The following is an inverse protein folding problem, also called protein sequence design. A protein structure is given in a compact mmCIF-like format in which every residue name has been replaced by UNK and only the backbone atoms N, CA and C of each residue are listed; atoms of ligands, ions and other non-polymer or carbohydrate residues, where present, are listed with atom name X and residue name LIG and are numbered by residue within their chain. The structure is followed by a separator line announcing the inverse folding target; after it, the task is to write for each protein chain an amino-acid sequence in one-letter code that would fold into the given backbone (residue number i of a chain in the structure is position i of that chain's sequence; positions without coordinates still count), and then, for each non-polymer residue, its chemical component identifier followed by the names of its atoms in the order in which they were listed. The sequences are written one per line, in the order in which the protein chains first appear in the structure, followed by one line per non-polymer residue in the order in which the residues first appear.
data_IF_793087615174
#
_entry.id   IF_793087615174
#
_cell.length_a   1.000
_cell.length_b   1.000
_cell.length_c   1.000
_cell.angle_alpha   90.00
_cell.angle_beta   90.00
_cell.angle_gamma   90.00
#
_symmetry.space_group_name_H-M   'P 1'
#
loop_
_entity.id
_entity.type
_entity.pdbx_description
1 polymer ?
#
# COMPACT_ATOMS: atom_id res chain seq x y z
N UNK A 1 8.97 3.75 1.06
CA UNK A 1 9.71 3.98 -0.02
C UNK A 1 9.58 5.76 -0.08
N UNK A 2 10.50 6.62 -0.01
CA UNK A 2 10.68 7.71 0.30
C UNK A 2 10.36 8.03 -1.65
N UNK A 3 10.07 9.21 -2.43
CA UNK A 3 10.50 9.53 -3.47
C UNK A 3 11.34 9.45 -4.11
N UNK A 4 12.53 10.32 -3.31
CA UNK A 4 14.12 10.11 -3.88
C UNK A 4 14.49 8.52 -3.65
N UNK A 5 14.16 7.96 -2.78
CA UNK A 5 14.42 6.23 -3.31
C UNK A 5 14.15 5.64 -4.28
N UNK A 6 12.90 5.97 -4.85
CA UNK A 6 12.19 5.85 -5.85
C UNK A 6 12.29 6.11 -7.20
N UNK A 7 13.10 7.95 -7.03
CA UNK A 7 13.82 8.07 -7.87
C UNK A 7 14.99 7.70 -8.30
N UNK A 8 15.92 7.56 -7.43
CA UNK A 8 17.12 7.02 -7.53
C UNK A 8 17.17 5.23 -7.37
N UNK A 9 16.20 4.28 -7.46
CA UNK A 9 16.45 3.62 -7.97
C UNK A 9 15.91 3.40 -9.51
N UNK A 10 14.85 4.11 -9.72
CA UNK A 10 14.79 4.19 -11.63
C UNK A 10 15.75 4.41 -12.12
N UNK A 11 16.56 5.73 -11.53
CA UNK A 11 17.60 6.36 -12.17
C UNK A 11 18.87 4.95 -12.24
N UNK A 12 19.20 4.55 -11.50
CA UNK A 12 20.17 3.22 -11.31
C UNK A 12 19.36 2.00 -12.64
N UNK A 13 18.19 1.94 -12.24
CA UNK A 13 17.65 0.89 -13.41
C UNK A 13 18.05 1.28 -14.78
N UNK A 14 17.94 2.33 -15.44
CA UNK A 14 18.21 2.87 -16.72
C UNK A 14 19.97 3.21 -16.83
N UNK A 15 20.61 3.70 -15.93
CA UNK A 15 22.12 3.57 -16.41
C UNK A 15 22.51 2.59 -16.13
N UNK A 16 22.20 1.34 -15.43
CA UNK A 16 23.16 0.17 -15.49
C UNK A 16 22.49 -0.42 -16.76
N UNK A 17 21.65 -0.16 -17.85
CA UNK A 17 21.01 -0.63 -18.98
C UNK A 17 22.09 0.70 -20.22
N UNK A 18 22.58 1.52 -19.53
CA UNK A 18 23.38 1.72 -20.67
C UNK A 18 23.04 3.12 -21.17
N UNK A 19 21.67 3.54 -20.48
CA UNK A 19 20.84 4.75 -21.13
C UNK A 19 21.62 6.24 -20.11
N UNK A 20 21.57 7.53 -21.22
CA UNK A 20 21.71 8.68 -20.57
C UNK A 20 20.93 8.97 -19.62
N UNK A 21 20.62 10.03 -18.52
CA UNK A 21 19.92 10.44 -18.07
C UNK A 21 19.95 12.08 -17.31
N UNK A 22 19.36 12.43 -17.69
CA UNK A 22 18.97 13.55 -17.19
C UNK A 22 17.92 14.20 -15.65
N UNK A 23 19.04 14.95 -14.72
CA UNK A 23 17.85 15.44 -13.61
C UNK A 23 17.49 16.77 -13.66
N UNK A 24 16.20 17.22 -14.44
CA UNK A 24 16.00 18.63 -14.84
C UNK A 24 16.36 19.52 -13.83
N UNK A 25 16.16 19.18 -12.44
CA UNK A 25 16.62 20.16 -11.57
C UNK A 25 18.07 20.54 -11.34
N UNK A 26 18.97 19.88 -11.58
CA UNK A 26 20.69 20.15 -12.15
C UNK A 26 21.17 20.36 -13.55
N UNK A 27 19.68 20.88 -14.21
CA UNK A 27 19.76 21.14 -15.71
C UNK A 27 20.08 22.71 -15.51
N UNK A 28 20.92 23.98 -16.15
CA UNK A 28 20.94 24.85 -15.81
C UNK A 28 20.11 25.91 -16.98
N UNK A 29 18.27 25.01 -17.51
CA UNK A 29 17.60 25.67 -17.83
C UNK A 29 16.80 26.82 -17.62
N UNK A 30 17.14 27.98 -16.76
CA UNK A 30 16.46 28.80 -16.45
C UNK A 30 15.23 29.57 -17.08
N UNK A 31 14.37 28.32 -16.85
CA UNK A 31 12.35 28.84 -17.85
C UNK A 31 11.50 27.75 -17.21
N UNK A 32 10.98 28.12 -15.96
CA UNK A 32 10.16 27.11 -15.82
C UNK A 32 11.02 26.32 -13.97
N UNK A 33 9.24 25.46 -13.57
CA UNK A 33 9.92 24.59 -12.66
C UNK A 33 9.85 23.28 -13.72
N UNK A 34 10.88 22.47 -13.06
CA UNK A 34 10.77 20.95 -14.24
C UNK A 34 9.96 20.46 -14.04
N UNK A 35 9.33 20.06 -14.76
CA UNK A 35 7.88 18.92 -14.57
C UNK A 35 7.89 17.76 -14.53
N UNK A 36 8.96 17.17 -14.76
CA UNK A 36 9.04 15.75 -14.95
C UNK A 36 10.47 15.13 -13.73
N UNK A 37 10.55 14.04 -12.77
CA UNK A 37 11.61 13.97 -12.38
C UNK A 37 13.02 13.28 -13.27
N UNK A 38 13.35 12.80 -14.05
CA UNK A 38 13.66 12.16 -15.30
C UNK A 38 14.00 12.57 -16.75
N UNK A 39 14.46 12.81 -17.38
CA UNK A 39 14.92 12.31 -19.22
C UNK A 39 15.77 11.12 -19.84
N UNK A 40 15.11 10.33 -19.64
CA UNK A 40 16.21 9.10 -20.63
C UNK A 40 16.31 9.44 -21.53
N UNK A 41 17.42 10.19 -22.30
CA UNK A 41 17.39 10.99 -23.34
C UNK A 41 17.87 9.87 -24.76
N UNK A 42 18.22 8.43 -24.29
CA UNK A 42 18.63 8.27 -25.46
C UNK A 42 17.25 6.96 -25.60
N UNK A 43 16.09 7.06 -25.03
CA UNK A 43 14.92 5.96 -24.94
C UNK A 43 14.01 6.63 -25.88
N UNK A 44 13.08 6.13 -27.26
CA UNK A 44 12.45 6.72 -27.65
C UNK A 44 13.01 7.73 -29.09
N UNK A 45 11.96 8.62 -29.42
CA UNK A 45 12.12 9.95 -30.31
C UNK A 45 13.44 10.82 -30.23
N UNK A 46 12.43 11.35 -28.97
CA UNK A 46 13.09 12.76 -28.50
C UNK A 46 13.16 12.63 -26.93
N UNK A 47 13.73 10.85 -26.31
CA UNK A 47 13.73 10.59 -24.77
C UNK A 47 12.42 10.49 -24.64
N UNK A 48 12.64 10.05 -23.50
CA UNK A 48 11.42 9.28 -22.12
C UNK A 48 11.43 10.38 -20.71
N UNK A 49 10.21 11.11 -20.94
CA UNK A 49 10.03 11.87 -19.97
C UNK A 49 9.58 11.02 -18.52
N UNK A 50 10.05 10.64 -17.53
CA UNK A 50 9.66 9.87 -15.80
C UNK A 50 9.09 10.53 -15.16
N UNK A 51 7.99 10.47 -14.60
CA UNK A 51 7.63 11.39 -13.29
C UNK A 51 7.11 9.75 -12.48
N UNK A 52 7.81 9.97 -10.92
CA UNK A 52 7.99 9.40 -9.53
C UNK A 52 7.56 9.92 -9.37
N UNK A 53 6.41 8.75 -8.35
CA UNK A 53 5.62 8.91 -7.20
C UNK A 53 5.18 8.01 -6.43
N UNK A 54 5.67 8.40 -4.83
CA UNK A 54 5.49 7.41 -4.13
C UNK A 54 4.04 7.05 -3.26
N UNK A 55 3.57 6.56 -2.73
CA UNK A 55 2.24 6.52 -2.48
C UNK A 55 2.57 5.74 -1.34
N UNK A 56 2.04 6.35 0.47
CA UNK A 56 2.65 6.03 1.14
C UNK A 56 1.48 5.21 2.09
N UNK A 57 1.84 3.85 2.68
CA UNK A 57 0.69 2.95 2.98
C UNK A 57 -0.66 3.10 4.01
N UNK A 58 -0.62 4.81 4.26
CA UNK A 58 -1.33 5.57 5.28
C UNK A 58 -2.50 6.43 4.11
N UNK A 59 -1.63 6.29 3.09
CA UNK A 59 -2.89 7.59 2.39
C UNK A 59 -3.89 6.83 2.05
N UNK A 60 -5.14 7.59 2.17
CA UNK A 60 -6.66 6.95 1.86
C UNK A 60 -6.83 5.11 2.79
N UNK A 61 -6.43 5.69 3.77
CA UNK A 61 -6.99 4.25 4.64
C UNK A 61 -7.27 4.73 5.62
N UNK A 62 -8.53 4.20 6.53
CA UNK A 62 -9.02 5.01 7.57
C UNK A 62 -8.65 3.77 8.52
N UNK A 63 -8.13 2.95 8.43
CA UNK A 63 -7.55 2.88 9.87
C UNK A 63 -6.09 1.93 9.14
N UNK A 64 -4.82 2.79 9.61
CA UNK A 64 -3.44 3.06 9.47
C UNK A 64 -2.77 1.81 10.27
N UNK A 65 -1.72 1.62 9.31
CA UNK A 65 -1.01 0.15 10.25
C UNK A 65 0.06 1.32 11.46
N UNK A 66 0.33 2.49 11.28
CA UNK A 66 1.34 3.44 12.27
C UNK A 66 0.50 3.70 13.37
N UNK A 67 -1.16 4.00 13.32
CA UNK A 67 -1.83 4.31 14.60
C UNK A 67 -1.97 3.38 15.15
N UNK A 68 -1.92 1.73 14.42
CA UNK A 68 -2.59 0.27 15.10
C UNK A 68 -1.27 -0.38 16.10
N UNK A 69 -0.36 -0.20 15.66
CA UNK A 69 1.11 0.18 15.95
C UNK A 69 1.16 0.74 17.54
N UNK A 70 0.89 1.73 17.25
CA UNK A 70 0.60 2.92 18.53
C UNK A 70 0.12 2.22 19.36
N UNK A 71 -1.36 1.94 19.16
CA UNK A 71 -2.51 1.14 19.93
C UNK A 71 -2.11 0.21 20.71
N UNK A 72 -0.98 -0.98 20.35
CA UNK A 72 -0.66 -1.86 20.55
C UNK A 72 0.25 -1.90 21.92
N UNK A 73 0.59 -0.89 22.61
CA UNK A 73 0.86 -0.55 23.59
C UNK A 73 0.12 0.02 24.67
N UNK A 74 -0.68 0.90 24.06
CA UNK A 74 -2.01 1.05 24.68
C UNK A 74 -2.96 -0.26 25.35
N UNK A 75 -2.94 -0.56 24.24
CA UNK A 75 -3.91 -1.99 24.70
C UNK A 75 -3.32 -2.64 25.78
N UNK A 76 -2.24 -3.31 25.31
CA UNK A 76 -1.38 -4.08 26.39
C UNK A 76 -1.50 -3.52 27.96
N UNK A 77 -1.56 -2.29 28.27
CA UNK A 77 -1.74 -1.29 28.86
C UNK A 77 -3.14 -1.31 29.59
N UNK A 78 -4.27 -0.97 28.71
CA UNK A 78 -5.56 -1.27 29.51
C UNK A 78 -6.22 -2.33 29.29
N UNK A 79 -5.77 -3.77 28.91
CA UNK A 79 -6.56 -4.72 29.02
C UNK A 79 -5.12 -5.69 29.53
N UNK A 80 -4.57 -5.56 30.47
CA UNK A 80 -3.42 -6.58 31.26
C UNK A 80 -4.20 -7.84 31.38
N UNK A 81 -5.61 -8.16 31.67
CA UNK A 81 -6.06 -9.85 31.81
C UNK A 81 -6.04 -10.31 30.69
N UNK A 82 -5.42 -9.82 29.21
CA UNK A 82 -5.20 -10.62 27.97
C UNK A 82 -4.28 -11.83 28.58
N UNK A 83 -3.60 -11.41 29.59
CA UNK A 83 -1.98 -12.58 29.16
C UNK A 83 -2.74 -13.50 30.66
N UNK A 84 -3.94 -13.33 30.84
CA UNK A 84 -4.49 -13.99 31.89
C UNK A 84 -5.98 -15.17 31.03
N UNK A 85 -5.99 -14.85 29.78
CA UNK A 85 -7.41 -15.33 29.40
C UNK A 85 -6.58 -17.05 29.37
N UNK A 86 -7.82 -17.73 29.16
CA UNK A 86 -7.29 -19.65 29.23
C UNK A 86 -8.46 -19.73 27.62
N UNK A 87 -8.67 -18.94 26.99
CA UNK A 87 -9.77 -19.04 26.13
C UNK A 87 -9.09 -17.91 25.05
N UNK A 88 -9.56 -18.07 23.73
CA UNK A 88 -9.82 -16.74 22.49
C UNK A 88 -10.53 -15.93 22.87
N UNK A 89 -10.19 -14.55 22.91
CA UNK A 89 -11.10 -13.16 22.81
C UNK A 89 -10.87 -12.28 22.03
N UNK A 90 -12.07 -12.44 20.86
CA UNK A 90 -11.48 -10.93 19.42
C UNK A 90 -12.41 -10.13 19.85
N UNK A 91 -12.11 -8.71 19.70
CA UNK A 91 -12.63 -8.20 20.14
C UNK A 91 -12.81 -6.94 18.49
N UNK A 92 -13.89 -6.99 17.90
CA UNK A 92 -13.84 -6.11 16.61
C UNK A 92 -14.32 -5.17 16.99
N UNK A 93 -13.27 -4.16 16.61
CA UNK A 93 -13.62 -2.51 16.67
C UNK A 93 -13.32 -1.85 15.79
N UNK A 94 -15.20 -1.23 15.11
CA UNK A 94 -15.70 -0.43 14.03
C UNK A 94 -16.05 0.96 14.57
N UNK A 95 -15.09 1.90 14.52
CA UNK A 95 -15.29 3.11 13.93
C UNK A 95 -15.83 3.72 13.07
N UNK A 96 -16.93 4.43 13.40
CA UNK A 96 -17.09 5.37 12.33
C UNK A 96 -17.10 5.91 11.03
N UNK A 97 -15.89 6.54 11.37
CA UNK A 97 -15.09 6.56 10.06
C UNK A 97 -13.86 6.64 10.39
N UNK A 98 -12.70 7.37 11.17
CA UNK A 98 -11.15 6.52 11.32
C UNK A 98 -10.94 6.26 12.68
N UNK A 99 -9.73 5.82 13.05
CA UNK A 99 -9.48 6.05 14.05
C UNK A 99 -8.97 7.71 14.73
N UNK A 100 -8.98 7.87 16.09
CA UNK A 100 -8.40 9.52 16.15
C UNK A 100 -6.90 9.31 15.98
N UNK A 101 -6.88 10.99 15.98
CA UNK A 101 -5.46 11.52 15.44
C UNK A 101 -4.85 11.70 16.79
N UNK A 102 -5.73 12.36 17.90
CA UNK A 102 -4.88 12.59 19.18
C UNK A 102 -4.88 11.45 19.76
N UNK A 103 -3.18 11.53 20.43
CA UNK A 103 -2.92 10.67 21.45
C UNK A 103 -4.18 10.46 23.10
N UNK A 104 -4.42 11.32 23.23
CA UNK A 104 -5.27 11.80 24.06
C UNK A 104 -6.98 10.89 23.98
N UNK A 105 -7.25 11.25 22.45
CA UNK A 105 -8.45 10.43 22.03
C UNK A 105 -8.27 9.22 21.70
N UNK A 106 -7.08 8.59 21.32
CA UNK A 106 -6.97 7.37 21.39
C UNK A 106 -6.95 6.64 22.64
N UNK A 107 -6.61 7.37 23.61
CA UNK A 107 -6.34 6.48 25.47
C UNK A 107 -7.74 6.76 25.69
N UNK A 108 -8.95 7.69 25.25
CA UNK A 108 -10.02 7.63 26.12
C UNK A 108 -10.94 6.96 24.82
N UNK A 109 -10.46 6.39 23.82
CA UNK A 109 -11.49 5.49 23.03
C UNK A 109 -11.05 3.60 23.65
N UNK A 110 -10.06 3.91 23.55
CA UNK A 110 -9.13 2.48 23.81
C UNK A 110 -9.81 1.63 25.20
N UNK A 111 -9.60 3.24 26.28
CA UNK A 111 -10.40 2.93 27.68
C UNK A 111 -11.99 2.40 27.92
N UNK A 112 -12.29 3.27 27.14
CA UNK A 112 -13.99 2.99 26.49
C UNK A 112 -14.34 1.22 26.28
N UNK A 113 -13.48 1.26 25.57
CA UNK A 113 -13.30 -0.41 24.89
C UNK A 113 -12.78 -1.36 25.63
N UNK A 114 -11.87 -1.06 26.97
CA UNK A 114 -10.97 -2.05 27.96
C UNK A 114 -12.81 -2.47 28.53
N UNK A 115 -13.25 -1.11 28.86
CA UNK A 115 -14.40 -1.28 29.97
C UNK A 115 -15.59 -1.98 29.43
N UNK A 116 -16.16 -1.89 27.77
CA UNK A 116 -16.69 -2.59 27.35
C UNK A 116 -16.60 -4.14 27.22
N UNK A 117 -15.55 -4.80 27.36
CA UNK A 117 -14.82 -6.07 27.23
C UNK A 117 -14.48 -6.59 28.63
N UNK A 118 -14.11 -5.74 29.73
CA UNK A 118 -14.68 -5.89 30.96
C UNK A 118 -15.89 -6.24 31.65
N UNK A 119 -17.04 -5.81 30.76
CA UNK A 119 -18.37 -5.88 30.64
C UNK A 119 -18.64 -7.19 29.95
N UNK A 120 -18.04 -7.83 29.15
CA UNK A 120 -18.67 -9.23 28.34
C UNK A 120 -19.67 -8.79 27.56
N UNK A 121 -20.01 -7.78 27.18
CA UNK A 121 -21.01 -7.19 26.66
C UNK A 121 -20.63 -6.82 25.12
N UNK A 122 -20.62 -7.02 23.42
CA UNK A 122 -20.89 -6.69 22.48
C UNK A 122 -21.80 -5.06 22.37
N UNK A 123 -21.60 -3.98 21.93
CA UNK A 123 -22.11 -2.78 21.97
C UNK A 123 -22.11 -1.43 21.34
N UNK A 124 -22.54 -0.10 21.81
CA UNK A 124 -21.84 0.63 20.73
C UNK A 124 -21.39 1.64 21.91
N UNK A 125 -20.12 2.55 21.76
CA UNK A 125 -19.77 3.46 22.29
C UNK A 125 -20.45 4.93 22.02
N UNK A 126 -20.01 5.86 23.02
CA UNK A 126 -20.82 7.77 22.94
C UNK A 126 -20.42 7.97 21.41
N UNK A 127 -19.37 7.48 20.75
CA UNK A 127 -18.72 8.60 19.60
C UNK A 127 -19.35 7.61 18.88
N UNK A 128 -20.13 6.64 18.84
CA UNK A 128 -20.39 5.69 17.41
C UNK A 128 -19.95 4.27 17.87
N UNK A 129 -18.61 3.95 18.00
CA UNK A 129 -17.95 3.30 17.81
C UNK A 129 -18.60 1.77 18.50
N UNK A 130 -18.86 0.88 17.26
CA UNK A 130 -19.15 -0.82 17.69
C UNK A 130 -18.15 -1.54 18.10
N UNK A 131 -18.24 -1.80 19.17
CA UNK A 131 -17.33 -3.30 19.91
C UNK A 131 -18.10 -4.19 19.61
N UNK A 132 -17.56 -5.70 19.38
CA UNK A 132 -18.02 -6.66 18.98
C UNK A 132 -17.23 -8.08 19.13
N UNK A 133 -17.72 -8.55 20.53
CA UNK A 133 -16.94 -9.86 21.26
C UNK A 133 -17.03 -10.77 20.54
N UNK A 134 -16.29 -11.76 20.50
CA UNK A 134 -16.64 -13.19 20.07
C UNK A 134 -15.23 -14.13 20.69
N UNK A 135 -15.77 -15.20 21.70
CA UNK A 135 -14.78 -16.16 22.29
C UNK A 135 -14.76 -17.14 21.13
N UNK A 136 -13.16 -17.15 20.79
CA UNK A 136 -12.92 -18.56 19.80
C UNK A 136 -11.99 -19.67 20.95
N UNK A 137 -11.68 -20.67 20.43
CA UNK A 137 -11.08 -22.17 20.91
C UNK A 137 -9.59 -21.84 21.45
N UNK A 138 -9.48 -22.02 22.20
CA UNK A 138 -8.05 -22.23 22.85
C UNK A 138 -6.54 -22.78 22.08
N UNK A 139 -7.21 -23.80 21.40
CA UNK A 139 -6.58 -24.54 20.18
C UNK A 139 -6.49 -23.43 18.85
N UNK A 140 -7.16 -22.61 18.28
CA UNK A 140 -6.78 -21.60 17.36
C UNK A 140 -6.09 -20.56 18.13
N UNK A 141 -6.04 -20.04 19.12
CA UNK A 141 -4.77 -19.38 19.93
C UNK A 141 -3.74 -19.82 20.48
N UNK A 142 -3.74 -20.98 20.31
CA UNK A 142 -1.99 -21.85 20.06
C UNK A 142 -1.93 -21.69 18.62
N UNK A 143 -2.29 -21.45 17.67
CA UNK A 143 -2.09 -21.51 16.23
C UNK A 143 -1.61 -19.69 15.77
N UNK A 144 -1.70 -19.12 17.07
CA UNK A 144 -1.57 -17.76 16.75
C UNK A 144 0.10 -17.23 16.77
N UNK A 145 1.04 -17.51 15.39
CA UNK A 145 2.58 -17.60 15.12
C UNK A 145 3.17 -16.76 14.23
N UNK A 146 3.46 -15.13 14.77
CA UNK A 146 4.12 -14.48 13.50
C UNK A 146 4.34 -14.76 12.29
N UNK A 147 5.08 -16.06 12.44
CA UNK A 147 5.91 -16.32 11.31
C UNK A 147 4.89 -17.34 10.57
N UNK A 148 4.15 -17.75 11.06
CA UNK A 148 3.52 -18.77 10.21
C UNK A 148 2.55 -17.86 9.09
N UNK A 149 2.78 -18.65 7.44
CA UNK A 149 2.12 -17.53 6.40
C UNK A 149 0.55 -17.73 6.54
N UNK A 150 0.10 -18.78 7.41
CA UNK A 150 -1.47 -18.79 7.32
C UNK A 150 -2.03 -18.25 8.67
N UNK A 151 -1.29 -17.15 9.21
CA UNK A 151 -1.85 -16.57 10.31
C UNK A 151 -2.49 -15.43 9.85
N UNK A 152 -2.96 -14.39 8.83
CA UNK A 152 -3.60 -14.10 8.76
C UNK A 152 -4.97 -14.82 8.44
N UNK A 153 -5.07 -15.81 7.47
CA UNK A 153 -6.85 -16.63 6.99
C UNK A 153 -7.24 -17.13 8.82
N UNK A 154 -6.33 -17.12 9.58
CA UNK A 154 -6.55 -17.91 10.94
C UNK A 154 -7.55 -16.32 11.77
N UNK A 155 -6.90 -15.07 11.79
CA UNK A 155 -7.29 -13.90 12.13
C UNK A 155 -8.12 -13.31 11.37
N UNK A 156 -8.59 -13.63 10.16
CA UNK A 156 -9.64 -13.10 9.36
C UNK A 156 -10.88 -13.73 9.83
N UNK A 157 -10.28 -15.52 9.47
CA UNK A 157 -11.44 -16.46 10.48
C UNK A 157 -12.27 -15.99 11.74
N UNK A 158 -11.49 -15.86 12.87
CA UNK A 158 -11.28 -15.64 14.27
C UNK A 158 -12.39 -14.21 14.07
N UNK A 159 -11.76 -13.40 13.59
CA UNK A 159 -12.46 -11.98 13.46
C UNK A 159 -13.47 -11.58 12.40
N UNK A 160 -13.90 -12.38 12.02
CA UNK A 160 -14.66 -12.59 10.64
C UNK A 160 -14.60 -11.43 9.54
N UNK A 161 -13.48 -10.84 9.82
CA UNK A 161 -12.91 -9.91 9.05
C UNK A 161 -12.12 -10.17 7.69
N UNK A 162 -11.84 -8.90 6.74
CA UNK A 162 -10.91 -9.27 5.46
C UNK A 162 -9.67 -8.02 5.83
N UNK A 163 -8.89 -8.33 5.81
CA UNK A 163 -7.60 -7.32 5.40
C UNK A 163 -7.69 -6.39 6.83
N UNK A 164 -7.77 -6.60 7.75
CA UNK A 164 -7.89 -5.55 8.65
C UNK A 164 -6.76 -5.51 9.65
N UNK A 165 -6.43 -4.50 9.77
CA UNK A 165 -4.96 -4.67 10.90
C UNK A 165 -5.66 -5.26 12.59
N UNK A 166 -4.68 -5.73 12.70
CA UNK A 166 -5.03 -6.79 13.90
C UNK A 166 -3.57 -6.85 14.78
N UNK A 167 -3.89 -6.43 16.44
CA UNK A 167 -3.28 -6.98 17.64
C UNK A 167 -3.90 -8.24 17.74
N UNK A 168 -2.83 -9.32 18.08
CA UNK A 168 -2.40 -10.55 18.93
C UNK A 168 -1.85 -10.13 20.67
N UNK A 169 -2.26 -10.25 21.54
CA UNK A 169 -1.62 -10.44 22.79
C UNK A 169 -2.27 -11.85 23.73
N UNK A 170 -1.26 -12.35 23.88
CA UNK A 170 -1.80 -13.75 24.82
C UNK A 170 0.01 -14.18 24.96
N UNK A 171 -0.33 -15.33 25.64
CA UNK A 171 0.58 -16.61 25.82
C UNK A 171 0.81 -17.69 24.84
N UNK A 172 1.51 -17.78 24.41
CA UNK A 172 1.55 -19.62 23.31
C UNK A 172 0.73 -20.60 24.26
N UNK A 173 0.04 -21.39 24.20
CA UNK A 173 -0.96 -22.58 24.29
C UNK A 173 -1.63 -22.55 25.60
N UNK A 174 -2.17 -20.88 25.68
CA UNK A 174 -2.75 -20.38 26.84
C UNK A 174 -4.34 -19.81 25.73
N UNK A 175 -5.06 -18.70 26.07
CA UNK A 175 -5.91 -17.74 26.05
C UNK A 175 -4.97 -16.79 25.10
N UNK A 176 -5.74 -16.18 24.20
CA UNK A 176 -5.36 -14.69 23.55
C UNK A 176 -6.25 -13.99 23.18
N UNK A 177 -5.34 -12.59 23.30
CA UNK A 177 -6.98 -11.80 23.14
C UNK A 177 -6.55 -11.43 21.31
N UNK A 178 -7.20 -11.18 20.26
CA UNK A 178 -7.34 -10.43 19.27
C UNK A 178 -8.21 -9.33 18.83
N UNK A 179 -7.09 -8.04 18.52
CA UNK A 179 -8.19 -7.00 18.72
C UNK A 179 -8.18 -6.71 16.75
N UNK A 180 -8.85 -6.70 16.31
CA UNK A 180 -9.40 -6.00 15.15
C UNK A 180 -9.80 -4.63 14.84
N UNK A 181 -9.35 -3.94 13.91
CA UNK A 181 -9.55 -2.21 14.10
C UNK A 181 -10.12 -2.19 12.76
N UNK A 182 -11.85 -1.90 12.37
CA UNK A 182 -11.81 -1.29 11.12
C UNK A 182 -12.90 0.24 11.18
N UNK A 183 -13.36 0.99 9.82
CA UNK A 183 -14.01 1.24 9.42
C UNK A 183 -15.44 1.07 9.21
N UNK A 184 -16.39 1.71 9.33
CA UNK A 184 -18.03 1.52 8.42
C UNK A 184 -17.57 2.16 7.25
N UNK A 185 -16.52 3.23 7.01
CA UNK A 185 -15.68 4.25 5.66
C UNK A 185 -14.66 2.74 4.98
N UNK A 186 -15.52 2.57 3.35
CA UNK A 186 -14.09 1.93 3.01
C UNK A 186 -12.72 2.75 2.28
N UNK A 187 -11.78 2.07 2.61
CA UNK A 187 -10.72 2.81 2.31
C UNK A 187 -10.61 3.26 0.78
N UNK A 188 -10.19 4.41 0.76
CA UNK A 188 -9.86 5.20 -0.64
C UNK A 188 -8.53 5.28 -1.02
N UNK A 189 -7.43 4.03 -0.72
CA UNK A 189 -6.32 4.61 -1.62
C UNK A 189 -5.80 4.23 -2.90
N UNK A 190 -6.89 2.76 -3.51
CA UNK A 190 -6.91 3.30 -5.18
C UNK A 190 -7.35 4.45 -5.44
N UNK A 191 -8.37 5.20 -5.22
CA UNK A 191 -8.90 5.96 -5.44
C UNK A 191 -7.92 7.30 -5.63
N UNK A 192 -7.02 7.27 -4.70
CA UNK A 192 -5.79 8.31 -4.00
C UNK A 192 -4.01 7.77 -5.14
N UNK A 193 -4.22 6.12 -5.42
CA UNK A 193 -3.52 6.09 -6.34
C UNK A 193 -3.71 6.40 -7.90
N UNK A 194 -4.83 6.35 -8.15
CA UNK A 194 -5.74 6.84 -9.68
C UNK A 194 -5.58 7.98 -9.58
N UNK A 195 -5.77 8.91 -8.64
CA UNK A 195 -5.45 10.49 -8.84
C UNK A 195 -4.16 11.00 -8.71
N UNK A 196 -3.70 10.29 -7.95
CA UNK A 196 -1.66 10.53 -7.94
C UNK A 196 -1.32 10.47 -9.49
N UNK A 197 -1.88 9.03 -10.20
CA UNK A 197 -1.10 8.86 -11.53
C UNK A 197 -1.47 9.81 -12.55
N UNK A 198 -3.16 10.54 -12.44
CA UNK A 198 -4.08 11.31 -13.16
C UNK A 198 -3.44 12.64 -13.35
N UNK A 199 -3.23 13.05 -11.81
CA UNK A 199 -2.41 14.55 -11.80
C UNK A 199 -0.82 14.74 -11.84
N UNK A 200 0.12 13.68 -11.85
CA UNK A 200 1.21 13.61 -12.23
C UNK A 200 1.21 13.82 -14.22
N UNK A 201 0.65 12.69 -14.75
CA UNK A 201 0.49 12.74 -16.15
C UNK A 201 0.11 14.07 -16.46
N UNK A 202 -0.93 14.68 -16.31
CA UNK A 202 -1.26 16.25 -16.52
C UNK A 202 -0.50 17.07 -16.17
N UNK A 203 0.04 17.26 -15.27
CA UNK A 203 0.89 18.51 -14.16
C UNK A 203 2.51 18.43 -14.48
N UNK A 204 2.65 17.46 -14.75
CA UNK A 204 4.24 17.12 -14.11
C UNK A 204 4.73 16.21 -15.71
N UNK A 205 4.14 16.16 -16.53
CA UNK A 205 4.92 16.12 -17.96
C UNK A 205 5.00 17.08 -19.14
N UNK A 206 5.67 17.04 -19.76
CA UNK A 206 5.66 18.53 -20.76
C UNK A 206 4.58 18.45 -21.30
N UNK A 207 4.05 16.98 -22.13
CA UNK A 207 3.24 16.99 -23.23
C UNK A 207 4.07 16.83 -24.33
N UNK A 208 4.87 17.20 -24.61
CA UNK A 208 5.88 17.10 -25.73
C UNK A 208 6.57 16.37 -26.04
N UNK A 209 6.85 14.97 -25.32
CA UNK A 209 7.34 13.76 -25.81
C UNK A 209 6.84 12.79 -24.99
N UNK A 210 7.54 11.26 -24.82
CA UNK A 210 6.48 10.15 -24.62
C UNK A 210 7.13 10.39 -23.20
N UNK A 211 5.83 10.06 -22.01
CA UNK A 211 5.87 10.02 -20.98
C UNK A 211 5.19 8.88 -20.15
N UNK A 212 5.94 8.55 -19.03
CA UNK A 212 5.96 7.20 -18.44
C UNK A 212 5.53 7.95 -16.66
N UNK A 213 4.72 7.35 -15.96
CA UNK A 213 4.34 7.43 -14.81
C UNK A 213 4.51 6.21 -14.07
N UNK A 214 5.71 6.24 -13.02
CA UNK A 214 6.24 5.41 -12.16
C UNK A 214 5.79 5.61 -10.76
N UNK A 215 4.99 4.74 -10.31
CA UNK A 215 3.99 4.66 -8.81
C UNK A 215 4.78 3.76 -8.21
N UNK A 216 5.43 4.03 -7.01
CA UNK A 216 6.21 3.48 -5.76
C UNK A 216 5.02 2.82 -4.90
N UNK A 217 4.38 1.81 -4.54
CA UNK A 217 3.34 1.53 -3.63
C UNK A 217 4.04 0.87 -2.25
N UNK A 218 3.82 1.57 -1.27
CA UNK A 218 3.97 1.14 -0.03
C UNK A 218 3.83 0.23 0.62
N UNK A 219 2.32 0.24 0.31
CA UNK A 219 0.79 -0.96 0.80
C UNK A 219 1.16 -2.18 0.56
N UNK A 220 1.91 -2.29 -0.92
CA UNK A 220 1.87 -3.47 -1.45
C UNK A 220 2.98 -4.06 -1.50
N UNK A 221 3.21 -5.58 -1.17
CA UNK A 221 4.63 -6.37 -1.90
C UNK A 221 4.65 -7.19 -2.77
N UNK A 222 5.84 -7.40 -2.91
CA UNK A 222 6.47 -7.94 -4.55
C UNK A 222 5.05 -9.05 -4.59
N UNK A 223 4.64 -10.31 -3.98
CA UNK A 223 3.90 -11.08 -3.94
C UNK A 223 2.78 -10.53 -4.29
N UNK A 224 2.30 -10.03 -3.58
CA UNK A 224 0.71 -9.44 -3.80
C UNK A 224 0.69 -8.60 -5.61
N UNK A 225 1.46 -7.79 -5.59
CA UNK A 225 1.95 -7.28 -6.99
C UNK A 225 1.85 -8.25 -8.16
N UNK A 226 2.65 -9.14 -8.01
CA UNK A 226 2.65 -10.27 -8.92
C UNK A 226 1.64 -11.19 -8.95
N UNK A 227 0.77 -11.32 -8.21
CA UNK A 227 -0.68 -11.86 -7.83
C UNK A 227 -1.36 -11.13 -8.69
N UNK A 228 -1.50 -9.68 -8.68
CA UNK A 228 -2.18 -9.06 -9.17
C UNK A 228 -2.14 -8.79 -10.63
N UNK A 229 -0.76 -8.71 -11.00
CA UNK A 229 -0.25 -8.82 -12.73
C UNK A 229 -1.00 -10.17 -13.02
N UNK A 230 -0.48 -11.04 -12.56
CA UNK A 230 -0.77 -12.95 -13.31
C UNK A 230 -2.53 -12.49 -13.19
N UNK A 231 -3.27 -12.42 -11.96
CA UNK A 231 -4.86 -12.87 -12.40
C UNK A 231 -4.84 -11.95 -13.42
N UNK A 232 -4.18 -10.56 -13.72
CA UNK A 232 -4.61 -9.54 -15.03
C UNK A 232 -4.62 -9.99 -16.33
N UNK A 233 -3.45 -10.66 -16.64
CA UNK A 233 -2.55 -11.37 -17.43
C UNK A 233 -3.58 -13.04 -17.85
N UNK A 234 -4.47 -13.26 -17.10
CA UNK A 234 -5.01 -14.60 -17.09
C UNK A 234 -6.38 -14.38 -17.45
N UNK A 235 -6.94 -14.55 -19.20
CA UNK A 235 -7.93 -14.46 -20.24
C UNK A 235 -8.84 -14.74 -19.54
N UNK A 236 -9.30 -15.80 -18.22
CA UNK A 236 -10.59 -16.18 -17.50
C UNK A 236 -10.74 -15.32 -16.85
N UNK A 237 -10.07 -14.07 -16.89
CA UNK A 237 -10.39 -13.19 -15.41
C UNK A 237 -11.00 -12.06 -15.84
N UNK A 238 -11.66 -11.23 -14.87
CA UNK A 238 -11.90 -10.25 -15.11
C UNK A 238 -11.04 -8.75 -14.83
N UNK A 239 -10.75 -8.18 -15.26
CA UNK A 239 -10.08 -7.10 -15.24
C UNK A 239 -9.92 -6.66 -13.88
N UNK A 240 -8.86 -6.24 -13.14
CA UNK A 240 -8.47 -5.06 -12.07
C UNK A 240 -8.89 -4.14 -12.14
N UNK A 241 -9.51 -3.44 -11.13
CA UNK A 241 -9.80 -1.88 -11.23
C UNK A 241 -8.38 -1.50 -11.48
N UNK A 242 -7.38 -1.83 -10.86
CA UNK A 242 -6.18 -1.23 -11.77
C UNK A 242 -6.01 -1.12 -12.87
N UNK A 243 -6.08 -2.25 -13.10
CA UNK A 243 -6.07 -2.76 -15.11
C UNK A 243 -6.90 -1.74 -15.67
N UNK A 244 -8.54 -1.53 -15.13
CA UNK A 244 -9.17 -0.41 -15.52
C UNK A 244 -9.10 1.06 -15.33
N UNK A 245 -8.94 0.93 -14.48
CA UNK A 245 -8.01 2.42 -14.43
C UNK A 245 -7.36 2.92 -15.55
N UNK A 246 -6.08 2.34 -15.40
CA UNK A 246 -4.76 2.79 -16.26
C UNK A 246 -5.35 2.42 -17.78
N UNK A 247 -5.81 1.84 -18.31
CA UNK A 247 -6.25 1.33 -19.37
C UNK A 247 -7.21 2.64 -20.00
N UNK A 248 -8.02 3.10 -19.14
CA UNK A 248 -8.72 4.16 -19.13
C UNK A 248 -8.22 5.36 -19.28
N UNK A 249 -6.99 5.90 -18.44
CA UNK A 249 -6.02 6.74 -18.27
C UNK A 249 -5.65 7.31 -19.66
N UNK A 250 -4.61 5.78 -19.95
CA UNK A 250 -4.33 6.01 -20.95
C UNK A 250 -4.83 5.75 -22.20
N UNK A 251 -5.96 5.84 -22.51
CA UNK A 251 -7.17 6.19 -23.54
C UNK A 251 -7.04 7.39 -23.77
N UNK A 252 -7.41 8.13 -22.86
CA UNK A 252 -7.47 9.85 -23.05
C UNK A 252 -7.05 10.26 -24.18
N UNK A 253 -7.34 11.00 -24.65
CA UNK A 253 -7.07 11.98 -25.67
C UNK A 253 -6.11 12.88 -25.29
N UNK A 254 -6.50 13.78 -24.04
CA UNK A 254 -6.02 14.90 -23.80
C UNK A 254 -4.52 14.73 -22.75
N UNK A 255 -3.95 13.21 -23.33
CA UNK A 255 -3.02 12.89 -22.37
C UNK A 255 -2.65 11.77 -23.59
N UNK A 256 -2.33 11.88 -25.05
CA UNK A 256 -1.72 11.06 -25.83
C UNK A 256 0.01 10.61 -25.57
N UNK A 257 0.58 12.12 -24.87
CA UNK A 257 1.91 11.96 -24.56
C UNK A 257 2.28 10.75 -23.81
N UNK A 258 1.33 10.34 -22.81
CA UNK A 258 1.47 9.43 -22.02
C UNK A 258 1.40 7.91 -22.39
N UNK A 259 2.92 7.43 -22.68
CA UNK A 259 3.01 5.83 -22.80
C UNK A 259 2.81 5.12 -22.40
N UNK A 260 2.46 4.94 -21.09
CA UNK A 260 2.71 4.23 -19.65
C UNK A 260 2.48 4.76 -18.48
N UNK A 261 2.51 3.53 -17.44
CA UNK A 261 2.11 4.01 -16.21
C UNK A 261 3.03 2.55 -15.66
N UNK A 262 3.88 2.55 -14.99
CA UNK A 262 4.55 1.59 -13.83
C UNK A 262 3.93 1.35 -12.19
N UNK A 263 4.26 0.49 -11.50
CA UNK A 263 3.80 0.60 -10.79
C UNK A 263 4.56 -0.92 -9.95
N UNK A 264 5.35 -0.25 -8.94
CA UNK A 264 6.57 -0.99 -8.30
C UNK A 264 5.65 -1.34 -6.76
N UNK A 265 6.38 -2.74 -6.24
CA UNK A 265 6.03 -2.75 -5.13
C UNK A 265 7.07 -2.16 -4.05
N UNK A 266 6.90 -1.98 -2.70
CA UNK A 266 7.83 -1.82 -1.50
C UNK A 266 8.99 -3.22 -1.71
N UNK A 267 9.63 -3.05 -1.52
CA UNK A 267 11.38 -4.01 -1.64
C UNK A 267 11.73 -4.28 -0.46
N UNK A 268 12.12 -5.50 0.03
CA UNK A 268 12.66 -5.79 1.32
C UNK A 268 14.00 -5.95 1.06
N UNK A 269 15.26 -5.43 1.91
CA UNK A 269 15.86 -6.00 1.81
C UNK A 269 16.32 -7.00 1.89
N UNK A 270 17.32 -7.65 0.60
CA UNK A 270 17.28 -9.10 0.86
C UNK A 270 19.28 -9.17 1.16
N UNK A 271 19.91 -9.94 2.08
CA UNK A 271 20.79 -10.40 2.79
C UNK A 271 21.74 -10.94 1.63
N UNK A 272 22.27 -10.27 0.69
CA UNK A 272 23.21 -10.77 -0.09
C UNK A 272 24.65 -11.14 0.60
N UNK A 273 25.64 -12.31 -0.27
CA UNK A 273 26.29 -12.72 0.15
C UNK A 273 28.13 -12.07 0.35
N UNK A 274 27.53 -10.25 -0.30
CA UNK A 274 28.50 -9.59 -0.03
C UNK A 274 27.84 -8.02 -0.02
N UNK A 275 26.52 -7.92 0.07
CA UNK A 275 25.80 -6.60 -0.26
C UNK A 275 24.28 -7.08 -0.17
N UNK A 276 23.62 -5.81 0.23
CA UNK A 276 22.51 -6.31 0.58
C UNK A 276 21.57 -5.37 -0.48
N UNK A 277 21.12 -7.12 -1.32
CA UNK A 277 20.15 -6.35 -2.33
C UNK A 277 18.52 -6.01 -2.27
N UNK A 278 17.43 -5.55 -3.18
CA UNK A 278 16.27 -5.36 -2.63
C UNK A 278 15.80 -6.38 -3.80
N UNK A 279 14.69 -7.31 -3.13
CA UNK A 279 13.47 -7.59 -4.00
C UNK A 279 12.56 -6.37 -4.47
N UNK A 280 11.45 -6.71 -5.60
CA UNK A 280 10.78 -5.69 -5.65
C UNK A 280 10.10 -6.79 -7.71
N UNK A 281 8.79 -6.29 -6.87
CA UNK A 281 8.15 -6.69 -8.69
C UNK A 281 7.53 -5.22 -9.09
N UNK A 282 7.39 -4.93 -10.67
CA UNK A 282 6.87 -4.14 -11.05
C UNK A 282 5.56 -4.46 -11.85
N UNK A 283 4.46 -4.20 -12.08
CA UNK A 283 3.23 -4.20 -12.47
C UNK A 283 3.26 -2.71 -13.98
N UNK A 284 4.06 -3.25 -15.39
CA UNK A 284 3.76 -2.06 -16.20
C UNK A 284 2.32 -2.20 -17.49
N UNK A 285 1.78 -1.13 -16.99
CA UNK A 285 1.07 -0.93 -18.47
C UNK A 285 1.67 -0.09 -19.49
N UNK A 286 1.36 -0.22 -20.87
CA UNK A 286 1.85 0.35 -22.08
C UNK A 286 1.20 0.54 -23.17
N UNK A 287 0.97 1.83 -23.56
CA UNK A 287 0.17 2.28 -25.07
C UNK A 287 1.18 2.46 -26.05
N UNK A 288 0.91 1.30 -26.84
CA UNK A 288 2.12 0.83 -28.23
C UNK A 288 0.70 1.93 -29.32
N UNK A 289 -0.19 1.67 -28.97
CA UNK A 289 -1.03 2.64 -29.93
C UNK A 289 -0.81 4.61 -29.93
N UNK A 290 -0.28 4.57 -28.88
CA UNK A 290 0.56 6.07 -29.00
C UNK A 290 1.18 6.55 -29.95
N UNK A 291 0.87 7.95 -30.42
CA UNK A 291 1.72 8.82 -31.57
C UNK A 291 3.30 8.76 -31.18
N UNK A 292 3.35 9.06 -29.72
CA UNK A 292 4.51 8.94 -29.18
C UNK A 292 5.55 7.58 -28.86
N UNK A 293 4.71 6.53 -29.03
CA UNK A 293 4.95 5.41 -28.75
C UNK A 293 6.50 4.70 -29.64
N UNK A 294 7.68 4.39 -28.76
CA UNK A 294 8.96 3.94 -29.49
C UNK A 294 8.82 2.83 -29.11
N UNK A 295 9.25 1.20 -30.09
CA UNK A 295 9.39 -0.40 -29.53
C UNK A 295 10.22 0.11 -28.16
N UNK A 296 11.15 0.81 -28.33
CA UNK A 296 12.39 0.66 -27.24
C UNK A 296 11.91 0.99 -25.78
N UNK A 297 10.98 1.78 -26.21
CA UNK A 297 10.07 2.11 -24.47
C UNK A 297 9.24 0.73 -23.97
N UNK A 298 8.86 -0.72 -24.88
CA UNK A 298 8.42 -1.43 -24.61
C UNK A 298 9.22 -2.30 -23.49
N UNK A 299 10.73 -2.16 -23.83
CA UNK A 299 11.64 -3.14 -22.94
C UNK A 299 11.97 -2.35 -22.07
N UNK A 300 11.38 -0.92 -21.65
CA UNK A 300 11.66 -0.31 -20.40
C UNK A 300 12.33 -0.72 -19.04
N UNK A 301 11.45 -1.68 -18.83
CA UNK A 301 11.63 -2.56 -17.64
C UNK A 301 11.71 -4.05 -17.64
N UNK A 302 12.41 -4.41 -18.90
CA UNK A 302 12.33 -6.20 -19.02
C UNK A 302 13.92 -6.17 -19.16
#
# INVERSE_FOLDING_TARGET
MSGLRLELSIATHFLRRGCSLIWPEFSDQSSGKPSFDLLVEDLGTDGLEIECKSVSNDKGRRIDGETVAELALLVKQQMPFANDLTQGLAVVVTVPDRLPRHATERKALLKAIARQVMMGESGVLQDGTHVDLRDFEANVAAQLNERDPALRQVLEAVTQTKNVPTLVIGKRGHGALVVAFQSARSDTFLNEVFDTVADAAKRQLSGRRAGLVVVGLEAIDAAALKSLAQHDHAASNDPSALRLYVSRLLNRADLSHLVGASFGSKGNLIDGAQALTTDGSSYNFFKEESPFWHPAIGNAFS
#
